data_IF_289542392587
#
_entry.id   IF_289542392587
#
_cell.length_a   1.000
_cell.length_b   1.000
_cell.length_c   1.000
_cell.angle_alpha   90.00
_cell.angle_beta   90.00
_cell.angle_gamma   90.00
#
_symmetry.space_group_name_H-M   'P 1'
#
loop_
_entity.id
_entity.type
_entity.pdbx_description
1 polymer ?
#
# COMPACT_ATOMS: atom_id res chain seq x y z
N UNK A 1 -39.56 -37.71 -29.00
CA UNK A 1 -38.91 -36.97 -27.47
C UNK A 1 -38.16 -35.80 -27.98
N UNK A 2 -38.93 -34.80 -27.83
CA UNK A 2 -38.49 -33.57 -28.09
C UNK A 2 -37.55 -32.90 -26.96
N UNK A 3 -36.68 -32.70 -27.84
CA UNK A 3 -35.42 -32.05 -27.14
C UNK A 3 -35.90 -30.46 -26.92
N UNK A 4 -36.38 -30.23 -25.73
CA UNK A 4 -36.30 -28.60 -25.43
C UNK A 4 -34.87 -28.18 -25.66
N UNK A 5 -34.63 -27.89 -27.01
CA UNK A 5 -33.03 -26.58 -26.58
C UNK A 5 -33.37 -25.67 -25.77
N UNK A 6 -33.10 -25.46 -24.56
CA UNK A 6 -32.92 -24.21 -23.75
C UNK A 6 -32.71 -23.00 -24.59
N UNK A 7 -33.15 -22.12 -25.15
CA UNK A 7 -32.48 -20.83 -25.31
C UNK A 7 -31.09 -20.10 -24.94
N UNK A 8 -30.54 -19.71 -25.27
CA UNK A 8 -29.27 -19.37 -24.61
C UNK A 8 -29.52 -17.43 -24.38
N UNK A 9 -29.79 -17.36 -22.65
CA UNK A 9 -29.76 -16.14 -22.42
C UNK A 9 -28.88 -15.18 -22.16
N UNK A 10 -29.01 -14.31 -23.13
CA UNK A 10 -28.24 -12.92 -22.45
C UNK A 10 -28.69 -11.95 -21.57
N UNK A 11 -28.28 -11.33 -20.49
CA UNK A 11 -28.27 -10.69 -19.57
C UNK A 11 -27.87 -9.16 -19.99
N UNK A 12 -28.92 -8.00 -20.41
CA UNK A 12 -28.51 -7.07 -20.75
C UNK A 12 -29.06 -6.02 -19.82
N UNK A 13 -28.81 -5.03 -19.38
CA UNK A 13 -28.86 -3.39 -18.91
C UNK A 13 -29.28 -2.69 -20.27
N UNK A 14 -30.54 -2.25 -20.07
CA UNK A 14 -31.35 -1.23 -20.69
C UNK A 14 -31.67 0.19 -20.32
N UNK A 15 -31.01 1.22 -20.38
CA UNK A 15 -30.80 2.57 -19.81
C UNK A 15 -32.34 3.03 -21.04
N UNK A 16 -33.49 3.30 -20.39
CA UNK A 16 -34.46 4.16 -20.76
C UNK A 16 -34.16 5.67 -20.24
N UNK A 17 -34.70 6.47 -21.28
CA UNK A 17 -35.21 8.24 -20.37
C UNK A 17 -35.66 8.00 -18.94
N UNK A 18 -36.56 7.29 -18.77
CA UNK A 18 -36.65 7.65 -17.06
C UNK A 18 -36.27 6.33 -16.02
N UNK A 19 -35.79 4.89 -16.68
CA UNK A 19 -35.33 4.33 -15.96
C UNK A 19 -34.47 3.23 -16.39
N UNK A 20 -33.50 2.90 -15.56
CA UNK A 20 -32.85 1.42 -16.09
C UNK A 20 -32.99 0.54 -15.69
N UNK A 21 -33.14 -0.85 -16.38
CA UNK A 21 -33.72 -2.21 -16.49
C UNK A 21 -32.89 -3.02 -16.95
N UNK A 22 -32.69 -4.24 -16.20
CA UNK A 22 -32.10 -5.39 -16.07
C UNK A 22 -32.92 -6.49 -16.98
N UNK A 23 -32.98 -6.99 -18.03
CA UNK A 23 -33.28 -8.06 -18.88
C UNK A 23 -32.44 -9.32 -18.89
N UNK A 24 -33.25 -10.31 -18.96
CA UNK A 24 -32.74 -11.59 -19.85
C UNK A 24 -33.40 -11.74 -20.37
N UNK A 25 -32.84 -11.67 -21.93
CA UNK A 25 -33.76 -12.36 -23.15
C UNK A 25 -33.09 -13.44 -23.97
N UNK A 26 -34.04 -13.91 -24.56
CA UNK A 26 -33.19 -15.15 -25.27
C UNK A 26 -32.55 -14.40 -26.23
N UNK A 27 -31.12 -15.10 -26.60
CA UNK A 27 -30.01 -14.65 -27.73
C UNK A 27 -30.26 -14.89 -28.83
N UNK A 28 -30.97 -15.21 -29.15
CA UNK A 28 -30.97 -16.27 -30.82
C UNK A 28 -32.77 -15.26 -31.12
N UNK A 29 -33.41 -13.98 -30.29
CA UNK A 29 -34.31 -13.43 -31.28
C UNK A 29 -33.91 -12.32 -31.30
N UNK A 30 -34.33 -11.31 -32.80
CA UNK A 30 -34.07 -10.36 -33.39
C UNK A 30 -34.15 -9.10 -32.38
N UNK A 31 -33.27 -8.08 -32.74
CA UNK A 31 -33.77 -6.67 -32.01
C UNK A 31 -35.21 -6.45 -31.97
N UNK A 32 -35.99 -6.16 -33.14
CA UNK A 32 -37.22 -5.94 -33.83
C UNK A 32 -38.15 -6.34 -32.43
N UNK A 33 -37.89 -7.50 -32.49
CA UNK A 33 -38.83 -8.76 -31.62
C UNK A 33 -38.65 -8.59 -30.25
N UNK A 34 -37.69 -8.34 -29.76
CA UNK A 34 -37.44 -7.75 -28.21
C UNK A 34 -37.88 -6.32 -28.12
N UNK A 35 -38.17 -5.63 -28.81
CA UNK A 35 -38.07 -3.68 -28.89
C UNK A 35 -39.45 -3.85 -27.89
N UNK A 36 -40.42 -4.28 -28.71
CA UNK A 36 -41.90 -4.10 -27.83
C UNK A 36 -41.76 -4.96 -26.32
N UNK A 37 -40.99 -5.36 -25.85
CA UNK A 37 -40.71 -6.00 -24.46
C UNK A 37 -39.71 -5.01 -24.13
N UNK A 38 -38.89 -4.52 -24.62
CA UNK A 38 -37.72 -3.28 -24.00
C UNK A 38 -38.59 -2.43 -23.69
N UNK A 39 -39.19 -1.44 -24.40
CA UNK A 39 -39.97 -0.52 -24.30
C UNK A 39 -41.19 -0.65 -23.16
N UNK A 40 -42.35 -1.83 -23.04
CA UNK A 40 -42.94 -1.79 -22.51
C UNK A 40 -42.26 -2.09 -20.76
N UNK A 41 -41.28 -2.91 -20.59
CA UNK A 41 -40.20 -2.50 -19.02
C UNK A 41 -39.63 -1.47 -19.17
N UNK A 42 -39.55 -0.53 -19.94
CA UNK A 42 -39.02 0.34 -20.16
C UNK A 42 -39.29 2.35 -20.04
N UNK A 43 -40.38 2.29 -19.08
CA UNK A 43 -41.14 2.95 -19.14
C UNK A 43 -42.59 3.27 -19.44
N UNK A 44 -43.96 4.24 -18.46
CA UNK A 44 -45.17 4.05 -19.03
C UNK A 44 -45.16 5.67 -19.94
N UNK A 45 -45.73 5.46 -21.29
CA UNK A 45 -45.74 5.73 -22.18
C UNK A 45 -44.66 5.93 -22.95
N UNK A 46 -44.00 5.04 -23.06
CA UNK A 46 -42.82 5.17 -24.18
C UNK A 46 -43.68 4.60 -25.63
N UNK A 47 -44.58 3.59 -25.54
CA UNK A 47 -45.18 3.15 -26.91
C UNK A 47 -45.82 4.45 -27.45
N UNK A 48 -46.30 5.24 -27.02
CA UNK A 48 -47.45 6.63 -27.20
C UNK A 48 -46.43 7.89 -27.75
N UNK A 49 -45.18 8.00 -27.06
CA UNK A 49 -44.24 8.86 -27.47
C UNK A 49 -43.38 8.40 -28.48
N UNK A 50 -43.57 7.16 -28.70
CA UNK A 50 -42.53 6.62 -30.11
C UNK A 50 -43.58 7.00 -31.49
N UNK A 51 -44.42 7.05 -31.15
CA UNK A 51 -45.60 8.24 -32.78
C UNK A 51 -45.07 9.11 -33.36
N UNK A 52 -44.29 10.20 -32.19
CA UNK A 52 -43.89 11.39 -32.49
C UNK A 52 -42.40 11.32 -32.97
N UNK A 53 -41.78 10.37 -32.96
CA UNK A 53 -40.07 9.97 -33.04
C UNK A 53 -39.93 8.91 -33.88
N UNK A 54 -40.79 8.52 -34.44
CA UNK A 54 -40.72 7.19 -35.75
C UNK A 54 -39.86 6.16 -34.83
N UNK A 55 -40.36 5.81 -33.37
CA UNK A 55 -40.06 4.60 -32.90
C UNK A 55 -38.46 4.89 -31.98
N UNK A 56 -38.43 3.52 -31.42
CA UNK A 56 -37.47 3.79 -30.56
C UNK A 56 -36.42 2.75 -31.34
N UNK A 57 -34.97 2.78 -30.93
CA UNK A 57 -33.70 1.89 -31.67
C UNK A 57 -32.97 2.01 -29.75
N UNK A 58 -32.71 0.79 -30.32
CA UNK A 58 -31.50 0.25 -29.16
C UNK A 58 -29.65 0.65 -29.68
N UNK A 59 -29.53 0.94 -28.84
CA UNK A 59 -27.57 1.53 -29.70
C UNK A 59 -26.60 1.17 -28.44
N UNK A 60 -25.52 0.64 -28.51
CA UNK A 60 -24.28 0.54 -27.56
C UNK A 60 -24.25 2.48 -27.26
N UNK A 61 -23.44 2.73 -26.39
CA UNK A 61 -23.44 3.90 -25.84
C UNK A 61 -21.81 4.06 -26.98
N UNK A 62 -22.00 5.17 -27.74
CA UNK A 62 -21.36 5.71 -28.82
C UNK A 62 -20.88 4.97 -29.99
N UNK A 63 -22.06 3.76 -30.10
CA UNK A 63 -22.21 3.01 -31.26
C UNK A 63 -23.28 3.54 -32.40
N UNK A 64 -23.37 2.97 -33.44
CA UNK A 64 -24.47 3.04 -34.40
C UNK A 64 -25.71 2.35 -33.20
N UNK A 65 -27.36 2.77 -33.68
CA UNK A 65 -28.06 1.82 -33.72
C UNK A 65 -27.86 0.32 -34.26
N UNK A 66 -28.21 -0.36 -33.51
CA UNK A 66 -28.63 -2.07 -33.73
C UNK A 66 -29.32 -2.23 -34.87
N UNK A 67 -28.98 -3.12 -35.57
CA UNK A 67 -29.49 -3.62 -36.81
C UNK A 67 -30.78 -4.34 -35.98
N UNK A 68 -32.07 -3.95 -36.24
CA UNK A 68 -33.37 -4.94 -36.40
C UNK A 68 -33.66 -5.69 -36.76
N UNK A 69 -32.86 -6.51 -37.47
CA UNK A 69 -33.43 -7.73 -38.36
C UNK A 69 -31.78 -9.17 -37.39
N UNK A 70 -30.97 -8.23 -37.13
CA UNK A 70 -29.87 -8.79 -36.31
C UNK A 70 -30.23 -9.94 -34.81
N UNK A 71 -29.68 -10.68 -34.67
CA UNK A 71 -29.91 -11.29 -33.16
C UNK A 71 -29.45 -10.84 -31.93
N UNK A 72 -29.04 -10.76 -30.99
CA UNK A 72 -28.16 -10.07 -29.62
C UNK A 72 -26.87 -11.04 -30.06
N UNK A 73 -26.84 -12.26 -30.54
CA UNK A 73 -25.92 -13.10 -30.74
C UNK A 73 -24.88 -13.08 -31.69
N UNK A 74 -25.19 -12.95 -33.43
CA UNK A 74 -25.09 -12.01 -34.27
C UNK A 74 -24.20 -10.88 -34.07
N UNK A 75 -24.93 -9.99 -33.15
CA UNK A 75 -24.68 -8.48 -32.98
C UNK A 75 -23.53 -8.51 -30.92
N UNK A 76 -23.16 -10.03 -31.07
CA UNK A 76 -21.53 -10.33 -30.15
C UNK A 76 -22.07 -9.16 -28.60
N UNK A 77 -23.41 -9.04 -28.56
CA UNK A 77 -23.87 -8.92 -27.38
C UNK A 77 -23.78 -9.42 -26.32
N UNK A 78 -22.95 -9.57 -25.20
CA UNK A 78 -21.78 -10.18 -24.00
C UNK A 78 -22.97 -9.63 -22.85
N UNK A 79 -23.21 -10.87 -21.47
CA UNK A 79 -23.78 -10.78 -20.38
C UNK A 79 -23.48 -9.50 -19.49
N UNK A 80 -24.25 -8.46 -19.64
CA UNK A 80 -23.85 -7.15 -18.31
C UNK A 80 -23.55 -6.38 -19.34
N UNK A 81 -23.83 -6.75 -20.56
CA UNK A 81 -23.71 -5.17 -21.68
C UNK A 81 -24.36 -4.13 -20.99
N UNK A 82 -24.74 -2.40 -21.32
CA UNK A 82 -25.86 -1.48 -21.27
C UNK A 82 -25.87 -0.82 -22.32
N UNK A 83 -27.00 -0.98 -22.89
CA UNK A 83 -27.80 -0.63 -23.94
C UNK A 83 -28.67 0.80 -23.63
N UNK A 84 -28.17 1.98 -24.90
CA UNK A 84 -29.22 2.91 -24.56
C UNK A 84 -30.64 2.69 -25.21
N UNK A 85 -31.44 2.80 -24.80
CA UNK A 85 -32.82 2.67 -25.66
C UNK A 85 -33.31 4.62 -25.73
N UNK A 86 -33.57 4.94 -27.24
CA UNK A 86 -33.14 6.20 -27.59
C UNK A 86 -34.00 6.44 -28.88
N UNK A 87 -34.71 7.56 -28.87
CA UNK A 87 -35.84 7.62 -29.74
C UNK A 87 -35.21 7.56 -31.70
N UNK A 88 -35.88 7.20 -32.21
CA UNK A 88 -35.19 7.12 -33.86
C UNK A 88 -34.42 8.15 -34.19
N UNK A 89 -34.84 9.35 -34.33
CA UNK A 89 -34.34 10.59 -34.69
C UNK A 89 -33.71 11.30 -33.61
N UNK A 90 -33.19 10.92 -32.71
CA UNK A 90 -32.43 10.87 -32.29
C UNK A 90 -30.96 9.86 -31.62
N UNK A 91 -31.14 8.83 -32.70
CA UNK A 91 -30.31 8.06 -32.80
C UNK A 91 -28.77 8.77 -32.55
N UNK A 92 -27.54 8.21 -32.35
CA UNK A 92 -26.10 8.98 -31.97
C UNK A 92 -25.89 8.73 -32.78
N UNK A 93 -25.39 9.50 -33.93
CA UNK A 93 -24.39 9.27 -35.03
C UNK A 93 -23.04 8.46 -34.62
N UNK A 94 -22.81 7.69 -35.82
CA UNK A 94 -21.19 6.87 -35.54
C UNK A 94 -20.46 7.87 -34.76
N UNK A 95 -19.64 7.77 -34.29
CA UNK A 95 -18.16 8.96 -33.88
C UNK A 95 -17.57 9.14 -34.82
N UNK A 96 -17.60 9.98 -35.45
CA UNK A 96 -16.75 10.02 -36.77
C UNK A 96 -15.52 11.54 -36.42
N UNK A 97 -14.36 10.91 -36.40
CA UNK A 97 -13.60 12.16 -36.31
C UNK A 97 -13.21 12.79 -37.21
N UNK A 98 -13.61 14.57 -36.87
CA UNK A 98 -12.89 15.52 -38.09
C UNK A 98 -11.52 15.48 -38.38
N UNK A 99 -10.40 15.17 -37.18
CA UNK A 99 -9.35 15.23 -37.51
C UNK A 99 -8.75 13.73 -37.20
N UNK A 100 -8.19 13.04 -38.04
CA UNK A 100 -7.59 11.27 -38.00
C UNK A 100 -6.37 11.17 -36.82
N UNK A 101 -5.82 12.68 -37.33
CA UNK A 101 -4.43 13.17 -36.13
C UNK A 101 -5.15 13.35 -35.02
N UNK A 102 -6.17 14.02 -34.47
CA UNK A 102 -6.71 14.81 -33.30
C UNK A 102 -7.00 13.25 -32.16
N UNK A 103 -7.90 12.78 -33.35
CA UNK A 103 -8.75 11.67 -32.89
C UNK A 103 -7.45 10.58 -31.97
N UNK A 104 -6.69 10.22 -33.40
CA UNK A 104 -5.46 9.16 -32.75
C UNK A 104 -4.92 9.98 -31.49
N UNK A 105 -4.62 10.87 -31.34
CA UNK A 105 -3.97 11.81 -30.28
C UNK A 105 -5.03 11.62 -28.80
N UNK A 106 -5.79 11.93 -28.91
CA UNK A 106 -6.77 11.74 -27.76
C UNK A 106 -7.01 10.52 -27.49
N UNK A 107 -7.28 8.94 -28.60
CA UNK A 107 -7.10 7.95 -28.44
C UNK A 107 -6.34 7.33 -27.85
N UNK A 108 -4.92 8.01 -27.83
CA UNK A 108 -3.22 7.44 -27.35
C UNK A 108 -3.47 8.01 -25.86
N UNK A 109 -3.84 9.26 -25.73
CA UNK A 109 -3.89 9.98 -24.55
C UNK A 109 -5.16 8.83 -23.17
N UNK A 110 -6.12 8.84 -24.33
CA UNK A 110 -7.02 7.73 -23.23
C UNK A 110 -6.44 6.61 -23.09
N UNK A 111 -5.21 5.79 -23.75
CA UNK A 111 -4.71 4.86 -22.97
C UNK A 111 -4.36 4.48 -21.72
N UNK A 112 -4.52 3.26 -20.93
CA UNK A 112 -3.98 3.60 -19.84
C UNK A 112 -2.40 3.55 -19.99
N UNK A 113 -1.99 4.11 -19.19
CA UNK A 113 -0.42 4.54 -19.25
C UNK A 113 -0.09 5.42 -19.90
N UNK A 114 -0.71 6.37 -20.56
CA UNK A 114 -0.29 7.28 -21.40
C UNK A 114 0.57 8.64 -20.50
N UNK A 115 1.59 9.08 -20.93
CA UNK A 115 2.31 9.85 -20.76
C UNK A 115 1.07 11.44 -20.29
N UNK A 116 1.13 11.62 -18.96
CA UNK A 116 0.47 12.66 -18.30
C UNK A 116 0.79 13.87 -17.50
N UNK A 117 0.43 14.86 -17.63
CA UNK A 117 0.94 16.22 -16.84
C UNK A 117 1.38 15.48 -14.89
N UNK A 118 0.05 14.38 -14.66
CA UNK A 118 0.66 13.87 -13.23
C UNK A 118 1.67 13.00 -13.18
N UNK A 119 2.11 12.15 -14.33
CA UNK A 119 3.31 11.46 -14.36
C UNK A 119 4.36 12.32 -14.50
N UNK A 120 4.49 12.86 -15.42
CA UNK A 120 5.77 14.08 -15.51
C UNK A 120 5.79 14.57 -14.17
N UNK A 121 4.87 15.33 -13.40
CA UNK A 121 5.15 15.77 -11.40
C UNK A 121 5.69 14.41 -10.73
N UNK A 122 5.28 13.07 -10.80
CA UNK A 122 5.65 12.08 -10.07
C UNK A 122 6.75 11.68 -10.36
N UNK A 123 7.49 12.05 -11.78
CA UNK A 123 8.72 11.76 -12.60
C UNK A 123 9.28 12.37 -11.72
N UNK A 124 9.13 13.99 -11.82
CA UNK A 124 10.33 14.85 -11.30
C UNK A 124 10.23 15.22 -9.97
N UNK A 125 9.30 14.55 -9.14
CA UNK A 125 9.22 14.42 -7.87
C UNK A 125 10.15 13.17 -7.24
N UNK A 126 10.12 12.10 -8.11
CA UNK A 126 11.36 11.11 -8.39
C UNK A 126 12.86 11.69 -8.56
N UNK A 127 12.83 12.32 -9.21
CA UNK A 127 13.81 12.95 -9.16
C UNK A 127 14.84 13.88 -9.02
N UNK A 128 14.12 14.95 -8.40
CA UNK A 128 13.98 15.41 -7.03
C UNK A 128 14.70 14.42 -5.95
N UNK A 129 14.08 13.73 -5.04
CA UNK A 129 13.83 13.02 -4.11
C UNK A 129 15.81 11.83 -4.55
N UNK A 130 15.78 11.42 -5.60
CA UNK A 130 17.21 10.78 -5.80
C UNK A 130 17.79 12.15 -5.98
N UNK A 131 17.87 12.73 -6.27
CA UNK A 131 19.00 13.68 -6.12
C UNK A 131 18.95 14.28 -4.82
N UNK A 132 18.41 14.67 -3.84
CA UNK A 132 18.61 14.87 -2.46
C UNK A 132 19.02 13.39 -1.56
N UNK A 133 18.78 12.58 -2.00
CA UNK A 133 19.05 11.24 -1.91
C UNK A 133 20.85 10.88 -1.95
N UNK A 134 21.19 11.46 -3.07
CA UNK A 134 22.70 11.18 -3.42
C UNK A 134 23.25 12.70 -2.35
N UNK A 135 22.79 13.37 -2.22
CA UNK A 135 23.15 14.14 -1.59
C UNK A 135 23.34 14.00 -0.08
N UNK A 136 22.65 13.37 0.82
CA UNK A 136 22.80 12.38 1.78
C UNK A 136 24.10 11.76 1.51
N UNK A 137 24.11 10.77 0.75
CA UNK A 137 25.24 9.56 0.23
C UNK A 137 26.15 10.44 0.60
N UNK A 138 26.35 11.59 -0.01
CA UNK A 138 28.03 12.81 -0.60
C UNK A 138 28.12 13.22 0.88
N UNK A 139 27.61 13.59 1.47
CA UNK A 139 27.35 14.15 2.98
C UNK A 139 27.66 13.52 3.88
N UNK A 140 27.16 12.00 3.55
CA UNK A 140 27.50 10.63 4.80
C UNK A 140 28.98 9.93 4.50
N UNK A 141 29.70 10.16 3.32
CA UNK A 141 31.20 9.71 3.16
C UNK A 141 31.82 10.88 3.88
N UNK A 142 33.15 10.07 4.30
CA UNK A 142 34.04 10.25 4.89
C UNK A 142 34.97 11.02 4.26
N UNK A 143 35.73 12.27 4.50
CA UNK A 143 36.74 12.94 3.84
C UNK A 143 36.49 14.49 4.14
N UNK A 144 35.62 14.66 5.34
CA UNK A 144 36.00 16.48 5.25
C UNK A 144 35.37 16.05 6.85
N UNK A 145 35.73 17.70 7.62
CA UNK A 145 35.20 17.39 9.20
C UNK A 145 33.85 17.41 9.34
N UNK A 146 33.63 16.46 10.37
CA UNK A 146 31.57 15.97 11.06
C UNK A 146 31.24 17.26 11.43
N UNK A 147 31.41 18.38 11.84
CA UNK A 147 31.29 19.45 12.20
C UNK A 147 31.12 20.17 10.88
N UNK A 148 31.29 20.11 10.03
CA UNK A 148 31.06 21.19 8.53
C UNK A 148 30.14 20.40 8.19
N UNK A 149 29.72 18.77 7.46
CA UNK A 149 29.27 18.14 6.61
C UNK A 149 27.53 18.29 7.72
N UNK A 150 27.58 18.22 9.33
CA UNK A 150 26.37 18.70 10.09
C UNK A 150 25.83 19.82 9.92
N UNK A 151 26.66 20.82 9.54
CA UNK A 151 26.18 22.58 9.13
C UNK A 151 25.79 22.20 8.28
N UNK A 152 26.49 21.29 6.74
CA UNK A 152 25.63 21.99 5.41
C UNK A 152 24.38 20.51 5.57
N UNK A 153 23.99 19.37 6.62
CA UNK A 153 23.20 19.06 6.13
C UNK A 153 22.42 19.59 7.22
N UNK A 154 22.41 20.10 8.29
CA UNK A 154 21.67 21.33 8.76
C UNK A 154 20.80 22.30 8.08
N UNK A 155 21.65 23.00 7.69
CA UNK A 155 21.65 23.95 6.61
C UNK A 155 20.62 23.83 5.35
N UNK A 156 20.40 22.20 4.69
CA UNK A 156 20.00 21.61 3.73
C UNK A 156 18.77 21.28 4.11
N UNK A 157 18.28 20.81 5.28
CA UNK A 157 17.36 20.44 5.98
C UNK A 157 16.53 21.59 6.10
N UNK A 158 17.14 22.63 6.67
CA UNK A 158 16.40 23.93 6.88
C UNK A 158 15.70 24.78 5.32
N UNK A 159 16.37 24.55 4.33
CA UNK A 159 16.13 24.58 2.66
C UNK A 159 15.19 24.31 2.49
N UNK A 160 15.21 22.49 2.92
CA UNK A 160 14.11 22.01 2.19
C UNK A 160 12.70 22.41 2.66
N UNK A 161 12.85 22.80 4.40
CA UNK A 161 11.65 22.80 5.13
C UNK A 161 11.21 24.37 4.44
N UNK A 162 11.29 25.01 4.59
CA UNK A 162 11.39 26.56 3.82
C UNK A 162 10.65 26.02 2.51
N UNK A 163 11.54 25.60 1.47
CA UNK A 163 10.79 24.89 0.37
C UNK A 163 9.65 24.35 0.34
N UNK A 164 9.17 23.26 1.18
CA UNK A 164 8.26 22.70 1.84
C UNK A 164 7.00 23.31 2.00
N UNK A 165 7.35 24.44 3.06
CA UNK A 165 6.17 25.98 3.38
C UNK A 165 6.16 26.88 2.11
N UNK A 166 7.01 26.97 1.26
CA UNK A 166 6.24 27.76 0.31
C UNK A 166 5.82 27.35 -1.04
N UNK A 167 6.12 25.94 -1.04
CA UNK A 167 5.63 25.18 -2.34
C UNK A 167 4.07 24.83 -1.90
N UNK A 168 4.05 24.50 -0.56
CA UNK A 168 2.52 24.41 -0.23
C UNK A 168 1.42 25.84 -0.32
N UNK A 169 2.53 27.02 0.22
CA UNK A 169 1.65 28.35 0.70
C UNK A 169 1.72 28.88 -0.49
N UNK A 170 2.86 29.19 -1.32
CA UNK A 170 2.62 30.04 -2.51
C UNK A 170 2.68 29.81 -3.47
N UNK A 171 2.41 28.25 -3.79
CA UNK A 171 2.73 27.55 -5.02
C UNK A 171 1.20 27.18 -5.26
N UNK A 172 0.86 26.44 -3.60
CA UNK A 172 -0.19 25.62 -3.85
C UNK A 172 0.13 24.28 -4.36
N UNK A 173 0.57 23.80 -4.30
CA UNK A 173 1.81 22.33 -4.63
C UNK A 173 1.77 21.83 -3.34
N UNK A 174 1.07 21.01 -3.04
CA UNK A 174 1.21 20.34 -1.55
C UNK A 174 1.80 19.26 -2.02
N UNK A 175 1.91 18.16 -3.41
CA UNK A 175 2.61 17.46 -3.47
C UNK A 175 4.07 17.49 -3.13
N UNK A 176 4.20 18.11 -4.25
CA UNK A 176 6.03 19.07 -3.97
C UNK A 176 6.05 19.47 -2.56
N UNK A 177 5.24 20.35 -2.09
CA UNK A 177 5.67 20.44 -0.53
C UNK A 177 5.85 19.31 0.41
N UNK A 178 5.04 18.14 0.39
CA UNK A 178 5.29 16.78 0.86
C UNK A 178 6.47 16.01 1.18
N UNK A 179 6.57 16.17 -0.50
CA UNK A 179 8.07 15.84 -1.51
C UNK A 179 9.57 15.92 -0.31
N UNK A 180 9.21 17.49 -0.39
CA UNK A 180 10.52 18.50 0.77
C UNK A 180 10.45 18.26 1.50
N UNK A 181 9.62 18.20 2.33
CA UNK A 181 9.42 18.12 4.11
C UNK A 181 9.77 16.96 4.31
N UNK A 182 9.12 15.87 3.69
CA UNK A 182 9.75 14.69 3.65
C UNK A 182 11.25 14.00 3.76
N UNK A 183 11.49 14.79 2.84
CA UNK A 183 13.37 14.66 2.63
C UNK A 183 14.28 15.45 3.67
N UNK A 184 13.33 16.77 4.54
CA UNK A 184 14.02 17.50 5.39
C UNK A 184 14.49 16.23 6.41
N UNK A 185 13.61 15.13 6.55
CA UNK A 185 13.62 14.37 7.56
C UNK A 185 15.51 13.74 7.55
N UNK A 186 15.70 12.80 6.67
CA UNK A 186 17.42 12.37 6.77
C UNK A 186 18.10 13.25 6.55
N UNK A 187 18.04 14.59 6.32
CA UNK A 187 19.11 15.68 6.25
C UNK A 187 19.23 15.71 7.39
N UNK A 188 18.27 16.08 8.32
CA UNK A 188 18.05 16.54 9.63
C UNK A 188 18.70 15.11 10.55
N UNK A 189 18.18 14.41 10.26
CA UNK A 189 18.76 12.57 11.01
C UNK A 189 20.39 12.30 10.54
N UNK A 190 20.71 12.94 9.06
CA UNK A 190 22.66 12.95 9.02
C UNK A 190 23.09 13.78 10.15
N UNK A 191 23.16 15.27 10.57
CA UNK A 191 23.01 15.99 10.55
C UNK A 191 22.92 16.14 12.21
N UNK A 192 22.27 15.14 12.96
CA UNK A 192 21.84 14.50 14.23
C UNK A 192 22.99 13.53 14.40
N UNK A 193 23.02 12.77 13.66
CA UNK A 193 23.85 11.52 14.08
C UNK A 193 25.62 12.13 13.76
N UNK A 194 25.64 13.28 12.91
CA UNK A 194 27.22 13.70 12.48
C UNK A 194 27.54 14.88 14.05
N UNK A 195 27.03 15.11 14.81
CA UNK A 195 27.06 15.94 15.72
C UNK A 195 27.68 15.74 17.04
N UNK A 196 27.70 14.50 18.19
CA UNK A 196 28.23 13.80 18.88
C UNK A 196 29.73 13.80 18.48
N UNK A 197 29.77 13.45 17.32
CA UNK A 197 31.34 12.94 17.07
C UNK A 197 31.47 11.45 17.63
N UNK A 198 32.47 11.48 17.87
CA UNK A 198 33.54 10.19 18.38
C UNK A 198 34.00 8.73 17.66
N UNK A 199 34.56 8.09 17.98
CA UNK A 199 34.74 6.67 16.72
C UNK A 199 33.67 5.47 17.69
N UNK A 200 33.66 4.85 16.13
CA UNK A 200 32.78 3.71 16.36
C UNK A 200 33.30 2.63 16.86
N UNK A 201 34.46 2.46 17.02
CA UNK A 201 35.53 1.56 16.99
C UNK A 201 35.93 1.39 18.55
N UNK A 202 36.21 0.30 19.41
CA UNK A 202 36.53 0.70 21.06
C UNK A 202 35.90 0.40 21.97
N UNK A 203 36.22 0.72 23.02
CA UNK A 203 35.55 0.20 23.91
C UNK A 203 34.28 1.12 24.84
N UNK A 204 34.12 1.98 23.59
CA UNK A 204 32.90 2.89 24.47
C UNK A 204 31.82 3.33 23.24
N UNK A 205 32.08 2.13 22.01
CA UNK A 205 31.74 2.27 20.78
C UNK A 205 30.08 2.41 20.81
N UNK A 206 29.40 1.24 21.76
CA UNK A 206 28.17 0.99 22.04
C UNK A 206 27.45 2.34 22.41
N UNK A 207 28.25 3.20 23.14
CA UNK A 207 27.53 4.04 23.83
C UNK A 207 27.84 5.66 22.67
N UNK A 208 28.80 5.73 21.81
CA UNK A 208 28.80 6.62 20.82
C UNK A 208 27.75 6.22 19.69
N UNK A 209 27.36 4.72 19.42
CA UNK A 209 26.10 4.19 18.73
C UNK A 209 25.02 4.78 19.03
N UNK A 210 24.41 4.87 20.35
CA UNK A 210 23.62 5.25 21.35
C UNK A 210 22.99 6.81 21.14
N UNK A 211 24.59 7.04 21.69
CA UNK A 211 24.18 8.77 21.63
C UNK A 211 23.85 9.26 19.70
N UNK A 212 24.33 8.98 19.07
CA UNK A 212 24.18 9.41 17.78
C UNK A 212 23.06 8.88 16.85
N UNK A 213 22.55 7.50 16.95
CA UNK A 213 21.36 7.36 17.13
C UNK A 213 20.22 7.86 17.71
N UNK A 214 20.77 8.29 18.78
CA UNK A 214 19.41 9.25 19.84
C UNK A 214 19.29 10.45 19.45
N UNK A 215 20.30 11.08 18.64
CA UNK A 215 20.26 12.65 18.23
C UNK A 215 20.01 12.45 17.30
N UNK A 216 19.85 11.57 16.26
CA UNK A 216 20.21 11.25 14.50
C UNK A 216 18.56 10.93 15.07
N UNK A 217 17.71 10.35 15.66
CA UNK A 217 16.68 9.83 16.10
C UNK A 217 15.56 11.28 16.67
N UNK A 218 16.34 11.69 17.43
CA UNK A 218 15.58 13.45 18.35
C UNK A 218 15.44 14.63 16.51
N UNK A 219 16.35 14.46 15.95
CA UNK A 219 16.49 15.22 14.75
C UNK A 219 15.13 15.24 13.58
N UNK A 220 15.84 14.05 13.17
CA UNK A 220 14.55 13.36 12.34
C UNK A 220 13.04 13.71 13.18
N UNK A 221 12.58 13.51 14.41
CA UNK A 221 10.87 13.30 14.88
C UNK A 221 10.98 14.96 15.29
N UNK A 222 11.71 15.71 15.12
CA UNK A 222 11.85 17.77 15.13
C UNK A 222 11.69 17.70 13.76
N UNK A 223 11.94 17.25 12.92
CA UNK A 223 11.94 17.44 11.57
C UNK A 223 10.78 17.07 10.87
N UNK A 224 9.84 15.81 11.07
CA UNK A 224 9.07 15.07 10.52
C UNK A 224 7.92 15.95 11.50
N UNK A 225 8.07 16.55 12.55
CA UNK A 225 6.61 17.63 13.03
C UNK A 225 6.76 19.13 12.43
N UNK A 226 8.23 19.91 12.29
CA UNK A 226 8.17 20.66 11.62
C UNK A 226 8.13 20.53 10.21
N UNK A 227 8.16 19.38 9.46
CA UNK A 227 7.57 19.45 8.08
C UNK A 227 6.38 19.34 7.62
N UNK A 228 5.58 18.75 9.23
CA UNK A 228 4.05 18.65 9.11
C UNK A 228 3.35 20.07 9.14
N UNK A 229 4.17 20.50 9.90
CA UNK A 229 3.50 21.78 10.30
C UNK A 229 3.97 23.09 9.54
N UNK A 230 4.96 22.95 8.11
CA UNK A 230 5.42 23.45 7.28
C UNK A 230 4.33 23.78 6.14
N UNK A 231 4.02 22.30 5.48
CA UNK A 231 2.86 21.30 4.66
C UNK A 231 2.00 21.74 5.06
N UNK A 232 1.34 21.56 6.58
CA UNK A 232 -0.03 21.41 6.69
C UNK A 232 -0.87 20.57 6.60
N UNK A 233 -0.48 19.62 5.05
CA UNK A 233 -1.46 18.63 4.73
C UNK A 233 -0.83 17.17 4.43
N UNK A 234 -1.15 15.97 4.25
CA UNK A 234 -0.66 14.33 4.45
C UNK A 234 -0.21 14.36 5.62
N UNK A 235 -1.20 14.62 7.48
CA UNK A 235 -0.84 14.35 8.39
C UNK A 235 0.04 12.60 8.93
N UNK A 236 -0.95 11.78 7.91
CA UNK A 236 -0.26 10.46 8.29
C UNK A 236 1.28 10.23 7.70
N UNK A 237 1.64 10.59 6.49
CA UNK A 237 3.02 10.56 5.92
C UNK A 237 4.12 11.10 7.32
N UNK A 238 3.34 11.97 7.94
CA UNK A 238 4.50 12.86 8.60
C UNK A 238 5.03 11.82 10.04
N UNK A 239 3.65 11.02 10.30
CA UNK A 239 3.46 10.79 12.02
C UNK A 239 3.83 9.23 11.80
N UNK A 240 3.72 8.88 10.23
CA UNK A 240 4.28 7.84 10.25
C UNK A 240 5.75 8.02 10.34
N UNK A 241 6.39 8.67 9.55
CA UNK A 241 7.81 9.22 9.73
C UNK A 241 8.12 9.38 11.03
N UNK A 242 7.54 10.39 12.04
CA UNK A 242 7.73 10.45 13.17
C UNK A 242 7.65 8.92 13.83
N UNK A 243 6.76 8.48 13.70
CA UNK A 243 7.37 6.79 14.45
C UNK A 243 8.09 6.04 14.11
N UNK A 244 8.70 6.34 12.84
CA UNK A 244 10.17 5.59 12.64
C UNK A 244 11.12 6.02 13.65
N UNK A 245 11.03 7.17 13.44
CA UNK A 245 12.34 8.48 14.80
C UNK A 245 11.93 8.04 16.11
N UNK A 246 10.67 7.80 16.47
CA UNK A 246 10.43 7.57 17.87
C UNK A 246 10.97 5.81 18.07
N UNK A 247 10.87 4.55 17.26
CA UNK A 247 11.27 3.69 17.41
C UNK A 247 12.91 3.72 17.41
N UNK A 248 13.56 4.57 16.56
CA UNK A 248 15.33 4.44 16.37
C UNK A 248 15.74 5.46 18.03
N UNK A 249 14.88 6.51 18.71
CA UNK A 249 15.13 6.58 19.81
C UNK A 249 14.83 5.98 20.82
N UNK A 250 13.85 5.01 20.67
CA UNK A 250 13.71 3.59 21.76
C UNK A 250 14.78 2.72 21.86
N UNK A 251 15.42 2.09 20.42
CA UNK A 251 16.49 1.60 20.11
C UNK A 251 17.75 2.53 20.21
N UNK A 252 18.17 3.55 20.29
CA UNK A 252 19.17 4.10 21.00
C UNK A 252 19.11 4.31 22.44
N UNK A 253 17.66 5.01 23.20
CA UNK A 253 17.91 4.57 24.54
C UNK A 253 18.43 3.36 25.08
N UNK A 254 17.97 2.01 24.03
CA UNK A 254 18.13 0.62 25.16
C UNK A 254 19.65 0.45 24.92
N UNK A 255 19.96 1.23 24.20
CA UNK A 255 21.52 1.50 23.87
C UNK A 255 22.45 1.63 24.69
N UNK A 256 22.08 2.80 25.09
CA UNK A 256 22.08 3.70 26.21
C UNK A 256 22.73 2.79 27.62
N UNK A 257 21.45 2.47 27.73
CA UNK A 257 21.27 1.51 28.82
C UNK A 257 21.93 0.13 29.18
N UNK A 258 23.18 0.08 28.00
CA UNK A 258 24.02 -1.01 28.20
C UNK A 258 23.50 -2.24 27.60
N UNK A 259 22.61 -2.56 26.25
CA UNK A 259 22.24 -3.80 25.97
C UNK A 259 22.93 -3.40 24.55
N UNK A 260 23.71 -4.89 24.39
CA UNK A 260 23.71 -4.87 22.83
C UNK A 260 22.98 -4.05 21.87
N UNK A 261 23.51 -3.81 20.71
CA UNK A 261 22.53 -3.60 19.78
C UNK A 261 21.63 -4.47 19.28
N UNK A 262 22.13 -5.63 19.01
CA UNK A 262 21.29 -6.50 18.75
C UNK A 262 20.61 -6.87 19.82
N UNK A 263 20.24 -6.64 20.64
CA UNK A 263 19.44 -6.91 21.52
C UNK A 263 18.15 -5.85 21.86
N UNK A 264 18.92 -4.82 21.42
CA UNK A 264 17.58 -3.42 21.56
C UNK A 264 17.00 -3.42 20.16
N UNK A 265 18.03 -4.12 19.13
CA UNK A 265 16.95 -4.22 17.75
C UNK A 265 15.75 -5.44 18.16
N UNK A 266 15.80 -6.11 18.74
CA UNK A 266 15.13 -7.20 18.50
C UNK A 266 13.79 -6.59 19.55
N UNK A 267 14.15 -5.63 20.94
CA UNK A 267 13.19 -5.24 21.43
C UNK A 267 11.81 -4.20 20.70
N UNK A 268 13.05 -3.69 20.04
CA UNK A 268 12.33 -2.30 19.19
C UNK A 268 11.40 -3.32 18.32
N UNK A 269 12.00 -4.11 17.51
CA UNK A 269 11.02 -4.65 16.42
C UNK A 269 9.61 -5.50 17.18
N UNK A 270 9.90 -6.26 18.00
CA UNK A 270 8.91 -6.55 18.78
C UNK A 270 8.16 -5.45 19.47
N UNK A 271 7.90 -4.36 19.72
CA UNK A 271 7.30 -3.41 20.04
C UNK A 271 6.71 -3.30 18.87
N UNK A 272 7.14 -2.45 17.43
CA UNK A 272 6.64 -2.06 16.27
C UNK A 272 5.73 -3.06 15.88
N UNK A 273 5.93 -4.48 16.17
CA UNK A 273 4.97 -5.16 15.61
C UNK A 273 3.81 -5.51 16.67
N UNK A 274 3.93 -5.64 17.84
CA UNK A 274 2.85 -5.09 18.71
C UNK A 274 2.41 -3.88 18.46
N UNK A 275 2.69 -3.37 18.18
CA UNK A 275 2.33 -1.80 17.99
C UNK A 275 1.13 -1.80 16.51
N UNK A 276 1.90 -2.81 14.83
CA UNK A 276 1.11 -3.36 14.43
C UNK A 276 -0.17 -4.02 13.90
N UNK A 277 -0.63 -4.55 15.31
CA UNK A 277 -2.03 -4.90 15.38
C UNK A 277 -2.99 -4.19 16.30
N UNK A 278 -2.45 -2.83 16.48
CA UNK A 278 -3.48 -1.75 16.97
C UNK A 278 -3.62 -0.62 15.62
N UNK A 279 -2.76 -0.86 14.16
CA UNK A 279 -2.50 0.14 13.30
C UNK A 279 -4.32 0.14 12.72
N UNK A 280 -5.10 -0.74 12.23
CA UNK A 280 -6.47 -1.02 12.10
C UNK A 280 -7.07 0.33 13.09
N UNK A 281 -7.40 -0.53 14.34
CA UNK A 281 -8.10 0.72 15.43
C UNK A 281 -8.00 2.47 15.12
N UNK A 282 -5.90 2.03 15.37
CA UNK A 282 -5.72 4.01 15.47
C UNK A 282 -6.08 4.49 14.00
N UNK A 283 -6.12 4.01 13.00
CA UNK A 283 -6.50 4.56 11.31
C UNK A 283 -7.65 4.72 11.47
N UNK A 284 -8.65 4.19 11.89
CA UNK A 284 -10.22 4.18 12.14
C UNK A 284 -10.20 5.67 12.86
N UNK A 285 -9.89 5.41 14.11
CA UNK A 285 -9.79 6.52 14.98
C UNK A 285 -9.31 8.26 14.52
N UNK A 286 -8.41 8.17 13.92
CA UNK A 286 -7.56 8.84 13.16
C UNK A 286 -7.94 9.71 11.84
N UNK A 287 -9.22 8.77 11.24
CA UNK A 287 -9.66 9.16 10.14
C UNK A 287 -10.99 9.76 10.54
N UNK A 288 -11.24 10.47 11.76
CA UNK A 288 -12.76 10.69 12.38
C UNK A 288 -13.72 9.55 12.43
N UNK A 289 -13.38 8.60 11.77
CA UNK A 289 -14.92 7.62 12.25
C UNK A 289 -14.99 6.48 13.44
N UNK A 290 -16.16 6.53 14.03
CA UNK A 290 -16.82 6.21 15.32
C UNK A 290 -17.57 4.87 15.61
N UNK A 291 -17.51 4.05 15.84
CA UNK A 291 -17.75 3.06 15.87
C UNK A 291 -19.70 2.97 16.67
N UNK A 292 -20.40 2.83 15.98
CA UNK A 292 -21.92 3.80 16.31
C UNK A 292 -22.16 2.84 17.91
N UNK A 293 -22.78 3.25 18.95
CA UNK A 293 -22.71 2.15 19.82
C UNK A 293 -23.86 1.37 19.53
N UNK A 294 -23.54 0.53 20.35
CA UNK A 294 -24.60 -1.18 20.08
C UNK A 294 -25.63 -1.03 20.63
N UNK A 295 -27.16 -0.87 20.03
CA UNK A 295 -28.60 -0.54 21.07
C UNK A 295 -28.47 -1.50 21.85
N UNK A 296 -28.36 -1.54 23.36
CA UNK A 296 -29.11 -1.97 24.20
C UNK A 296 -30.38 -2.02 24.70
N UNK A 297 -31.03 -1.31 23.82
CA UNK A 297 -32.70 -1.37 23.73
C UNK A 297 -33.16 -0.74 23.05
N UNK A 298 -34.90 -1.38 22.49
CA UNK A 298 -35.51 -1.25 21.07
C UNK A 298 -35.76 0.03 20.77
N UNK A 299 -35.91 1.28 22.17
CA UNK A 299 -36.15 2.70 21.46
C UNK A 299 -34.64 2.94 20.98
N UNK A 300 -32.99 2.16 21.27
CA UNK A 300 -31.87 2.92 20.13
C UNK A 300 -31.68 2.51 18.90
N UNK A 301 -33.06 0.88 18.51
CA UNK A 301 -32.95 0.44 17.23
C UNK A 301 -32.81 1.45 16.57
N UNK A 302 -33.78 2.45 16.79
CA UNK A 302 -34.61 3.22 16.06
C UNK A 302 -33.75 4.89 15.86
N UNK A 303 -32.65 4.80 16.41
CA UNK A 303 -31.91 6.12 16.46
C UNK A 303 -30.26 5.82 15.35
N UNK A 304 -30.05 6.80 14.66
CA UNK A 304 -28.86 6.47 13.43
C UNK A 304 -29.09 5.51 12.78
N UNK A 305 -29.90 5.80 12.65
CA UNK A 305 -30.59 4.42 10.91
C UNK A 305 -30.69 5.77 9.78
N UNK A 306 -30.25 6.87 9.85
CA UNK A 306 -30.02 7.68 8.86
C UNK A 306 -29.42 7.06 7.55
N UNK A 307 -29.24 6.85 6.47
CA UNK A 307 -28.08 6.55 6.04
C UNK A 307 -27.33 7.68 6.08
N UNK A 308 -25.79 7.17 5.67
CA UNK A 308 -24.42 8.02 5.92
C UNK A 308 -24.50 8.58 4.01
N UNK A 309 -23.35 9.73 4.05
CA UNK A 309 -23.96 9.96 2.77
C UNK A 309 -23.25 8.97 2.60
N UNK A 310 -22.42 8.81 0.83
CA UNK A 310 -21.95 7.74 0.48
C UNK A 310 -20.25 8.20 0.45
N UNK A 311 -20.44 9.60 -0.07
CA UNK A 311 -18.95 10.41 -0.38
C UNK A 311 -18.05 10.59 0.58
N UNK A 312 -18.95 10.73 2.48
CA UNK A 312 -18.75 10.77 3.58
C UNK A 312 -17.97 9.69 3.58
N UNK A 313 -18.30 8.69 3.78
CA UNK A 313 -18.12 7.04 4.12
C UNK A 313 -16.58 6.88 3.00
N UNK A 314 -16.86 7.20 1.80
CA UNK A 314 -15.61 6.72 0.93
C UNK A 314 -14.13 8.17 1.40
N UNK A 315 -14.72 9.12 1.51
CA UNK A 315 -13.97 10.12 2.27
C UNK A 315 -12.99 9.98 3.30
N UNK A 316 -13.39 9.07 4.32
CA UNK A 316 -13.13 8.47 5.62
C UNK A 316 -12.31 7.33 5.46
N UNK A 317 -12.62 6.70 4.45
CA UNK A 317 -12.26 5.20 4.05
C UNK A 317 -11.20 5.79 3.38
N UNK A 318 -10.71 6.19 2.61
CA UNK A 318 -9.07 6.60 2.10
C UNK A 318 -8.53 7.61 3.14
N UNK A 319 -8.84 8.25 3.90
CA UNK A 319 -8.07 8.95 4.78
C UNK A 319 -7.77 7.61 5.91
N UNK A 320 -8.40 6.67 6.29
CA UNK A 320 -7.80 5.54 6.91
C UNK A 320 -6.95 4.81 5.85
N UNK A 321 -7.10 4.31 5.12
CA UNK A 321 -6.05 3.58 4.23
C UNK A 321 -4.96 4.39 4.31
N UNK A 322 -4.56 5.12 3.89
CA UNK A 322 -3.84 7.07 4.03
C UNK A 322 -2.94 6.42 5.71
N UNK A 323 -3.53 6.43 6.63
CA UNK A 323 -3.36 6.25 8.17
C UNK A 323 -2.41 4.84 8.05
N UNK A 324 -3.17 3.60 7.86
CA UNK A 324 -2.49 2.36 7.35
C UNK A 324 -1.76 2.43 6.93
N UNK A 325 -1.79 2.81 5.58
CA UNK A 325 -0.46 2.59 4.58
C UNK A 325 0.80 3.41 5.48
N UNK A 326 0.62 4.51 5.94
CA UNK A 326 1.51 5.56 7.18
C UNK A 326 2.64 4.54 7.71
N UNK A 327 1.60 3.46 8.78
CA UNK A 327 2.17 3.30 9.95
C UNK A 327 2.68 1.76 9.23
N UNK A 328 1.83 0.76 8.44
CA UNK A 328 2.63 -0.05 8.10
C UNK A 328 3.77 -0.11 6.91
N UNK A 329 3.88 1.10 6.17
CA UNK A 329 5.66 1.79 5.53
C UNK A 329 6.22 1.70 6.99
N UNK A 330 5.88 2.73 8.05
CA UNK A 330 6.94 2.82 8.90
C UNK A 330 7.39 1.43 9.20
N UNK A 331 6.35 0.35 9.52
CA UNK A 331 6.79 -0.61 10.53
C UNK A 331 7.59 -1.41 9.58
N UNK A 332 7.05 -1.42 8.76
CA UNK A 332 8.57 -2.16 7.42
C UNK A 332 9.81 -0.98 7.16
N UNK A 333 10.11 -0.16 7.57
CA UNK A 333 10.88 0.29 7.64
C UNK A 333 11.79 0.60 8.97
N UNK A 334 11.31 0.09 9.74
CA UNK A 334 12.29 0.02 11.41
C UNK A 334 12.14 -1.47 11.57
N UNK A 335 11.73 -1.85 10.90
CA UNK A 335 12.14 -3.71 11.22
C UNK A 335 13.51 -3.99 9.75
N UNK A 336 13.79 -2.95 8.83
CA UNK A 336 14.61 -3.24 7.91
C UNK A 336 16.36 -3.13 8.76
N UNK A 337 16.57 -2.25 9.37
CA UNK A 337 17.76 -1.89 10.44
C UNK A 337 17.74 -3.48 11.71
N UNK A 338 15.90 -3.09 12.12
CA UNK A 338 16.10 -4.36 13.19
C UNK A 338 16.84 -5.71 12.50
N UNK A 339 16.24 -6.08 11.19
CA UNK A 339 16.58 -7.79 10.80
C UNK A 339 18.37 -7.18 10.56
N UNK A 340 18.81 -6.51 10.74
CA UNK A 340 20.54 -6.32 9.97
C UNK A 340 21.17 -6.51 11.04
N UNK A 341 20.68 -5.64 11.98
CA UNK A 341 21.52 -5.67 13.40
C UNK A 341 21.32 -6.80 14.09
N UNK A 342 20.31 -7.71 13.89
CA UNK A 342 19.97 -9.33 14.47
C UNK A 342 20.70 -10.40 13.62
N UNK A 343 21.25 -9.89 12.79
CA UNK A 343 22.39 -10.82 11.75
C UNK A 343 23.81 -10.49 12.10
N UNK A 344 24.30 -9.09 12.86
CA UNK A 344 25.38 -9.00 12.79
C UNK A 344 26.22 -9.90 13.55
N UNK A 345 25.79 -10.56 15.26
CA UNK A 345 26.59 -11.64 16.05
C UNK A 345 25.26 -12.76 16.01
N UNK A 346 25.04 -13.66 15.08
CA UNK A 346 24.27 -14.65 14.62
C UNK A 346 24.08 -15.47 15.71
N UNK A 347 23.81 -15.60 17.19
CA UNK A 347 23.56 -16.71 18.55
C UNK A 347 22.20 -17.25 17.53
N UNK A 348 21.95 -18.45 17.93
CA UNK A 348 20.78 -19.62 17.55
C UNK A 348 19.15 -18.35 17.87
N UNK A 349 19.59 -18.20 19.25
CA UNK A 349 18.27 -16.98 19.77
C UNK A 349 17.72 -16.11 17.97
N UNK A 350 19.08 -15.25 17.98
CA UNK A 350 18.83 -14.15 17.25
C UNK A 350 18.38 -14.53 15.93
N UNK A 351 19.07 -15.90 14.90
CA UNK A 351 18.31 -16.53 14.03
C UNK A 351 16.87 -16.76 14.09
N UNK A 352 16.67 -17.65 14.97
CA UNK A 352 15.12 -17.84 15.26
C UNK A 352 14.42 -16.62 15.32
N UNK A 353 14.83 -16.03 15.87
CA UNK A 353 14.14 -14.81 15.86
C UNK A 353 14.18 -13.91 14.64
N UNK A 354 14.89 -13.50 13.84
CA UNK A 354 15.01 -13.32 12.48
C UNK A 354 13.89 -14.02 11.38
N UNK A 355 14.42 -15.52 11.61
CA UNK A 355 12.80 -16.26 10.74
C UNK A 355 11.81 -15.88 11.43
N UNK A 356 11.29 -16.17 12.53
CA UNK A 356 10.08 -15.69 13.37
C UNK A 356 9.56 -14.38 12.97
N UNK A 357 10.45 -13.42 12.77
CA UNK A 357 9.84 -12.14 12.09
C UNK A 357 9.58 -11.98 10.90
N UNK A 358 10.52 -12.63 10.18
CA UNK A 358 10.88 -12.48 8.90
C UNK A 358 9.25 -13.11 8.37
N UNK A 359 8.53 -14.67 8.67
CA UNK A 359 8.04 -14.94 8.15
C UNK A 359 6.56 -14.03 8.61
N UNK A 360 6.84 -13.57 10.39
CA UNK A 360 5.23 -12.95 10.56
C UNK A 360 5.28 -12.11 9.78
N UNK A 361 5.88 -11.23 9.23
CA UNK A 361 5.66 -9.66 8.39
C UNK A 361 5.17 -10.37 7.13
N UNK A 362 6.12 -11.43 6.26
CA UNK A 362 5.20 -11.99 5.07
C UNK A 362 4.03 -12.73 5.20
N UNK A 363 3.56 -13.15 6.64
CA UNK A 363 2.08 -13.98 6.68
C UNK A 363 1.14 -12.96 6.71
N UNK A 364 1.46 -11.93 7.83
CA UNK A 364 1.02 -10.57 7.67
C UNK A 364 0.49 -9.99 6.69
N UNK A 365 1.42 -9.48 5.68
CA UNK A 365 1.04 -8.92 4.83
C UNK A 365 -0.47 -9.12 3.54
N UNK A 366 -0.07 -10.38 3.90
CA UNK A 366 -1.82 -11.40 3.30
C UNK A 366 -3.06 -10.72 3.76
N UNK A 367 -3.26 -10.01 4.24
CA UNK A 367 -4.63 -9.35 5.19
C UNK A 367 -4.49 -8.24 4.91
N UNK A 368 -3.93 -7.65 4.09
CA UNK A 368 -4.21 -6.66 4.03
C UNK A 368 -4.20 -5.82 2.45
N UNK A 369 -4.72 -5.00 2.28
CA UNK A 369 -5.99 -4.81 1.39
C UNK A 369 -5.02 -3.96 -0.26
N UNK A 370 -4.36 -2.94 0.57
CA UNK A 370 -3.61 -2.05 -0.07
C UNK A 370 -2.16 -2.78 -0.87
N UNK A 371 -2.27 -2.33 -1.70
CA UNK A 371 -0.26 -3.04 -2.44
C UNK A 371 0.78 -2.54 -1.64
N UNK A 372 0.50 -1.11 -1.64
CA UNK A 372 1.74 -0.58 -0.99
C UNK A 372 2.33 -1.19 0.47
N UNK A 373 1.10 -1.06 1.09
CA UNK A 373 1.15 -1.65 2.69
C UNK A 373 1.51 -3.45 2.50
N UNK A 374 1.01 -4.02 1.51
CA UNK A 374 1.86 -5.20 1.30
C UNK A 374 3.32 -5.51 0.71
N UNK A 375 3.64 -4.38 0.01
CA UNK A 375 4.84 -4.29 -0.22
C UNK A 375 5.91 -3.91 0.97
N UNK A 376 5.11 -3.05 1.47
CA UNK A 376 6.31 -2.85 2.95
C UNK A 376 6.31 -3.98 3.91
N UNK A 377 5.60 -4.53 4.00
CA UNK A 377 5.78 -5.68 4.91
C UNK A 377 6.72 -6.98 4.21
N UNK A 378 6.43 -7.04 2.82
CA UNK A 378 6.85 -8.08 2.13
C UNK A 378 8.27 -7.86 1.96
N UNK A 379 8.81 -6.86 1.52
CA UNK A 379 10.23 -6.44 1.52
C UNK A 379 11.16 -6.46 2.34
N UNK A 380 10.14 -5.79 3.32
CA UNK A 380 10.85 -6.29 5.32
C UNK A 380 11.28 -8.02 5.66
N UNK A 381 9.69 -8.82 5.37
CA UNK A 381 10.28 -9.87 5.39
C UNK A 381 11.21 -10.33 4.70
N UNK A 382 11.19 -10.42 3.62
CA UNK A 382 12.27 -11.21 2.09
C UNK A 382 13.82 -10.63 2.68
N UNK A 383 13.94 -9.34 2.82
CA UNK A 383 15.19 -8.80 3.70
C UNK A 383 15.69 -9.90 4.36
N UNK A 384 14.91 -9.96 5.51
CA UNK A 384 15.16 -10.68 6.79
C UNK A 384 15.72 -11.91 6.03
N UNK A 385 15.16 -12.70 5.15
CA UNK A 385 15.49 -13.86 5.19
C UNK A 385 16.74 -13.82 3.98
N UNK A 386 16.74 -12.52 3.30
CA UNK A 386 17.89 -12.67 2.49
C UNK A 386 19.25 -12.37 3.23
N UNK A 387 19.05 -11.34 4.21
CA UNK A 387 20.36 -11.58 5.22
C UNK A 387 20.99 -12.40 5.40
N UNK A 388 19.60 -13.26 5.96
CA UNK A 388 20.30 -15.05 6.82
C UNK A 388 21.07 -16.10 5.64
N UNK A 389 20.66 -16.17 4.79
CA UNK A 389 21.19 -16.49 3.54
C UNK A 389 22.24 -15.88 2.89
N UNK A 390 22.43 -14.58 3.03
CA UNK A 390 23.97 -13.72 2.79
C UNK A 390 24.96 -14.24 4.08
N UNK A 391 24.30 -14.30 5.44
CA UNK A 391 25.66 -14.24 6.36
C UNK A 391 25.70 -15.55 6.61
N UNK A 392 25.30 -16.76 5.98
CA UNK A 392 24.88 -18.63 6.24
C UNK A 392 26.35 -18.96 4.88
N UNK A 393 25.92 -18.05 4.02
CA UNK A 393 26.89 -17.96 2.35
C UNK A 393 28.18 -17.43 2.77
N UNK A 394 28.22 -16.53 3.42
CA UNK A 394 29.66 -16.14 4.19
C UNK A 394 30.77 -17.02 4.79
N UNK A 395 29.68 -17.75 5.92
CA UNK A 395 30.47 -18.66 6.94
C UNK A 395 30.60 -19.61 6.56
N UNK A 396 29.54 -20.34 5.37
CA UNK A 396 29.86 -21.32 4.72
C UNK A 396 31.20 -21.91 4.12
N UNK A 397 31.78 -23.26 3.38
CA UNK A 397 32.41 -23.49 2.50
C UNK A 397 31.93 -23.10 1.04
N UNK A 398 33.21 -23.37 0.32
CA UNK A 398 32.68 -23.40 -1.68
C UNK A 398 31.13 -24.49 -1.68
N UNK A 399 31.49 -25.68 -0.53
CA UNK A 399 30.39 -26.59 -1.43
C UNK A 399 28.98 -25.56 -0.88
N UNK A 400 28.99 -25.14 0.58
CA UNK A 400 27.75 -24.37 0.84
C UNK A 400 27.24 -23.69 -0.13
N UNK A 401 27.75 -22.70 -0.04
CA UNK A 401 27.52 -21.57 -1.23
C UNK A 401 27.09 -22.28 -2.58
N UNK A 402 27.36 -23.42 -3.43
CA UNK A 402 26.81 -24.45 -4.35
C UNK A 402 25.38 -25.02 -3.87
N UNK A 403 25.18 -25.32 -2.98
CA UNK A 403 24.28 -25.74 -1.99
C UNK A 403 22.96 -24.63 -2.26
N UNK A 404 23.19 -23.65 -1.62
CA UNK A 404 22.75 -22.40 -1.29
C UNK A 404 22.28 -21.79 -2.65
N UNK A 405 22.98 -21.74 -3.84
CA UNK A 405 22.59 -21.47 -4.78
C UNK A 405 21.50 -22.24 -5.58
N UNK A 406 21.78 -23.77 -5.69
CA UNK A 406 21.09 -24.91 -5.58
C UNK A 406 19.24 -24.56 -5.43
N UNK A 407 19.16 -24.12 -4.15
CA UNK A 407 17.99 -23.97 -3.09
C UNK A 407 17.23 -22.72 -3.72
N UNK A 408 18.29 -21.80 -3.51
CA UNK A 408 17.68 -20.32 -4.37
C UNK A 408 17.08 -20.81 -5.68
N UNK A 409 17.72 -21.42 -6.94
CA UNK A 409 17.23 -21.89 -7.82
C UNK A 409 15.98 -22.73 -7.69
N UNK A 410 15.72 -23.32 -7.12
CA UNK A 410 14.88 -24.27 -6.70
C UNK A 410 13.77 -23.53 -6.01
N UNK A 411 13.72 -22.59 -4.85
CA UNK A 411 12.85 -21.35 -4.39
C UNK A 411 12.51 -20.72 -5.52
N UNK A 412 13.32 -19.93 -6.81
CA UNK A 412 12.75 -18.89 -7.53
C UNK A 412 12.20 -19.59 -8.84
N UNK A 413 12.33 -21.28 -8.82
CA UNK A 413 11.38 -21.96 -9.84
C UNK A 413 10.25 -21.82 -9.42
N UNK A 414 10.17 -22.21 -7.93
CA UNK A 414 8.54 -22.58 -6.99
C UNK A 414 7.78 -20.90 -7.24
N UNK A 415 8.62 -19.63 -6.62
CA UNK A 415 8.05 -18.50 -7.26
C UNK A 415 7.08 -18.18 -8.65
N UNK A 416 8.02 -18.86 -9.36
CA UNK A 416 7.72 -18.21 -10.76
C UNK A 416 6.70 -19.41 -11.01
N UNK A 417 6.82 -20.69 -10.70
CA UNK A 417 4.98 -21.47 -10.85
C UNK A 417 4.22 -20.96 -10.12
N UNK A 418 4.00 -20.80 -8.77
CA UNK A 418 3.51 -19.99 -8.09
C UNK A 418 2.49 -18.74 -8.99
N UNK A 419 3.55 -18.16 -9.02
CA UNK A 419 2.93 -17.04 -9.92
C UNK A 419 2.16 -17.35 -11.34
N UNK A 420 2.16 -18.29 -11.57
CA UNK A 420 0.99 -18.92 -12.32
C UNK A 420 0.20 -19.88 -12.20
N UNK A 421 0.19 -20.20 -10.74
CA UNK A 421 -1.11 -20.90 -10.75
C UNK A 421 -1.82 -20.67 -9.17
N UNK A 422 -1.04 -19.41 -8.71
CA UNK A 422 -1.78 -18.73 -6.88
C UNK A 422 -3.02 -17.75 -7.33
N UNK A 423 -2.59 -16.88 -8.23
CA UNK A 423 -3.03 -15.68 -8.38
C UNK A 423 -4.70 -15.74 -8.84
N UNK A 424 -5.32 -15.27 -8.26
CA UNK A 424 -7.18 -15.28 -8.27
C UNK A 424 -7.99 -16.76 -8.19
N UNK A 425 -6.94 -17.59 -7.63
CA UNK A 425 -7.90 -18.84 -7.25
C UNK A 425 -7.93 -18.87 -5.47
N UNK A 426 -9.50 -19.65 -5.52
CA UNK A 426 -9.18 -20.17 -3.82
C UNK A 426 -8.53 -21.23 -3.69
N UNK A 427 -7.73 -21.10 -2.88
CA UNK A 427 -6.85 -22.24 -2.73
C UNK A 427 -7.61 -23.01 -1.25
N UNK A 428 -7.20 -23.73 -1.24
CA UNK A 428 -8.14 -24.79 -0.29
C UNK A 428 -8.12 -24.13 0.94
N UNK A 429 -9.45 -24.86 2.34
CA UNK A 429 -9.25 -23.84 3.61
C UNK A 429 -8.03 -24.57 4.30
N UNK A 430 -7.42 -25.37 4.48
CA UNK A 430 -6.12 -26.04 5.11
C UNK A 430 -5.30 -24.96 4.83
N UNK A 431 -4.68 -24.61 3.87
CA UNK A 431 -3.74 -23.78 3.85
C UNK A 431 -3.57 -22.27 4.29
N UNK A 432 -5.22 -22.06 4.00
CA UNK A 432 -5.78 -20.48 4.30
C UNK A 432 -5.21 -20.99 6.70
N UNK A 433 -5.90 -22.15 6.51
CA UNK A 433 -5.08 -22.29 8.49
C UNK A 433 -4.04 -22.82 8.60
N UNK A 434 -3.33 -23.10 8.15
CA UNK A 434 -1.85 -23.29 8.20
C UNK A 434 -1.37 -21.77 8.06
N UNK A 435 -1.26 -21.04 7.26
CA UNK A 435 -1.26 -19.95 7.38
C UNK A 435 -1.31 -19.03 8.71
N UNK A 436 -2.62 -19.18 9.01
CA UNK A 436 -3.11 -18.17 9.85
C UNK A 436 -2.02 -18.97 11.55
N UNK A 437 -2.32 -20.78 12.07
CA UNK A 437 -1.35 -20.88 12.49
C UNK A 437 -0.21 -21.01 12.64
N UNK A 438 0.58 -20.99 11.61
CA UNK A 438 1.90 -20.39 11.27
C UNK A 438 2.12 -18.62 12.08
N UNK A 439 0.85 -17.50 11.18
CA UNK A 439 1.39 -16.58 11.85
C UNK A 439 0.97 -16.44 13.43
N UNK A 440 0.32 -16.99 13.95
CA UNK A 440 0.49 -16.86 15.38
C UNK A 440 1.00 -17.31 15.84
N UNK A 441 2.06 -18.64 16.06
CA UNK A 441 3.36 -18.94 16.26
C UNK A 441 4.10 -18.50 16.21
N UNK A 442 4.54 -17.68 14.64
CA UNK A 442 5.67 -16.75 15.09
C UNK A 442 5.67 -15.34 15.31
N UNK A 443 4.10 -14.66 15.71
CA UNK A 443 3.75 -13.58 16.66
C UNK A 443 4.06 -13.90 18.52
N UNK A 444 3.90 -15.37 18.64
CA UNK A 444 3.57 -16.08 19.90
C UNK A 444 5.14 -16.12 20.57
N UNK A 445 6.08 -16.68 19.38
CA UNK A 445 7.25 -16.84 19.75
C UNK A 445 7.98 -15.47 19.26
N UNK A 446 7.45 -14.43 18.77
CA UNK A 446 8.73 -13.39 18.94
C UNK A 446 9.13 -12.95 20.44
N UNK A 447 7.98 -12.83 21.49
CA UNK A 447 8.40 -12.38 22.72
C UNK A 447 9.64 -13.39 23.98
N UNK A 448 9.31 -14.87 23.53
CA UNK A 448 10.19 -15.81 24.50
C UNK A 448 11.39 -15.61 23.64
N UNK A 449 11.80 -15.58 22.19
CA UNK A 449 12.74 -15.17 21.74
C UNK A 449 13.67 -14.04 21.58
N UNK A 450 12.87 -13.22 22.06
CA UNK A 450 13.77 -11.58 22.36
C UNK A 450 13.94 -11.80 23.99
N UNK A 451 13.39 -12.30 24.79
CA UNK A 451 13.74 -12.67 26.23
C UNK A 451 14.72 -13.55 26.40
N UNK A 452 15.39 -14.57 25.22
CA UNK A 452 16.52 -15.26 25.26
C UNK A 452 17.52 -14.67 24.69
N UNK A 453 17.34 -13.81 23.52
CA UNK A 453 18.32 -13.03 23.46
C UNK A 453 19.00 -11.94 23.63
N UNK A 454 18.42 -11.31 24.95
CA UNK A 454 18.66 -10.62 26.35
C UNK A 454 19.07 -11.50 27.57
N UNK A 455 19.23 -13.04 27.50
CA UNK A 455 19.68 -13.55 28.24
C UNK A 455 19.13 -13.97 29.75
N UNK A 456 17.48 -13.47 29.67
CA UNK A 456 16.54 -13.83 30.67
C UNK A 456 16.89 -15.13 31.13
N UNK A 457 16.64 -15.81 30.56
CA UNK A 457 16.78 -17.35 30.79
C UNK A 457 17.96 -17.75 31.41
N UNK A 458 18.99 -17.16 31.00
CA UNK A 458 20.35 -17.61 31.94
C UNK A 458 20.32 -17.02 33.48
N UNK A 459 19.85 -15.84 32.77
CA UNK A 459 19.87 -15.17 34.57
C UNK A 459 18.81 -15.66 35.36
N UNK A 460 17.61 -16.17 35.35
CA UNK A 460 16.74 -17.20 35.73
C UNK A 460 17.25 -18.40 36.10
N UNK A 461 18.21 -18.97 35.20
CA UNK A 461 18.47 -20.37 36.16
C UNK A 461 19.78 -19.76 36.64
N UNK A 462 20.97 -19.05 36.99
CA UNK A 462 21.42 -18.43 37.76
C UNK A 462 21.57 -17.99 38.76
N UNK A 463 19.80 -17.57 39.34
CA UNK A 463 19.49 -17.83 40.46
C UNK A 463 18.78 -18.76 40.90
N UNK A 464 18.85 -20.01 40.48
CA UNK A 464 18.29 -20.90 41.17
C UNK A 464 19.56 -21.94 41.13
N UNK A 465 20.84 -21.76 40.88
CA UNK A 465 21.75 -22.45 40.63
C UNK A 465 22.16 -23.15 38.95
#
# INVERSE_FOLDING_TARGET
>A
MTDIQAASLCRVTVRAPARTVDLAVPSDVSVADLLPTVIGYGGDDLEESGLEHGGWVLQRLGGPPLDPESTLDSLGLRDGEALCLRPRTEALPEVHLDDLVDGISTTMQQRPHSWSAEASRRLLHGMAVATLTLGIVFLALPGTDGRLRALVASAAGLLLLAGAGSATRAVGDSGAGSVLGLMAVPYFALAGWLLPGGELGGADGDAVLGARLLAASAAAGGAAVLALAAVGTYPALFLGTASVALAGALGAALVILELAPEQAAAVVAVVVVLFGGFVPSLSFRLSGMRMPPLPTNVQQLQQGIDPYPASDVEARATLADGWMTAFYTAIGLICLPCLAALVTEPGLSGVLTVVALSLLLLLHSRGLGNVWQRLALTTAGVWGTALLLFVTARAGGPQDRLTLTAGLLALAATITIASWTVPGRRLLPYWGRAAELLHSLAAISLLPLTLWSMGVYGMLRGING
#
